data_IF_610976759323
#
_entry.id   IF_610976759323
#
_cell.length_a   1.000
_cell.length_b   1.000
_cell.length_c   1.000
_cell.angle_alpha   90.00
_cell.angle_beta   90.00
_cell.angle_gamma   90.00
#
_symmetry.space_group_name_H-M   'P 1'
#
loop_
_entity.id
_entity.type
_entity.pdbx_description
1 polymer ?
#
# COMPACT_ATOMS: atom_id res chain seq x y z
N UNK A 1 9.73 -12.99 16.75
CA UNK A 1 8.49 -11.91 16.89
C UNK A 1 9.10 -11.35 15.56
N UNK A 2 8.00 -10.97 14.44
CA UNK A 2 8.71 -9.79 13.83
C UNK A 2 7.61 -8.51 14.19
N UNK A 3 8.76 -7.25 13.43
CA UNK A 3 8.57 -6.24 14.04
C UNK A 3 7.78 -5.64 13.00
N UNK A 4 6.47 -4.80 13.04
CA UNK A 4 5.25 -4.33 12.60
C UNK A 4 6.25 -2.70 11.81
N UNK A 5 6.22 -2.29 10.45
CA UNK A 5 6.57 -1.61 10.20
C UNK A 5 5.50 -0.33 10.50
N UNK A 6 5.76 0.38 11.54
CA UNK A 6 4.46 1.18 11.82
C UNK A 6 4.15 2.33 10.67
N UNK A 7 5.25 2.86 10.45
CA UNK A 7 5.38 3.82 9.03
C UNK A 7 5.00 3.18 7.94
N UNK A 8 5.07 2.02 7.57
CA UNK A 8 4.34 1.63 6.27
C UNK A 8 2.84 1.20 6.27
N UNK A 9 2.26 0.76 7.75
CA UNK A 9 1.17 0.87 8.11
C UNK A 9 0.57 2.23 8.10
N UNK A 10 1.25 3.11 8.73
CA UNK A 10 0.44 4.55 8.50
C UNK A 10 0.41 5.13 7.18
N UNK A 11 0.97 4.90 6.22
CA UNK A 11 1.21 5.09 4.88
C UNK A 11 0.59 4.63 4.36
N UNK A 12 -0.18 3.60 4.54
CA UNK A 12 -1.11 2.68 3.78
C UNK A 12 -2.24 3.31 3.98
N UNK A 13 -2.69 3.36 5.79
CA UNK A 13 -3.94 3.93 5.90
C UNK A 13 -4.24 5.08 5.39
N UNK A 14 -2.94 5.93 5.06
CA UNK A 14 -3.50 7.39 4.53
C UNK A 14 -3.95 7.38 3.10
N UNK A 15 -3.65 6.28 2.38
CA UNK A 15 -4.15 6.23 0.99
C UNK A 15 -5.41 5.35 0.93
N UNK A 16 -6.00 4.86 2.17
CA UNK A 16 -6.98 3.88 2.02
C UNK A 16 -8.19 4.53 1.37
N UNK A 17 -8.34 5.53 1.19
CA UNK A 17 -9.60 5.84 0.51
C UNK A 17 -9.27 6.27 -1.36
N UNK A 18 -8.42 6.17 -1.65
CA UNK A 18 -7.73 5.63 -2.85
C UNK A 18 -7.93 4.25 -3.54
N UNK A 19 -7.69 3.46 -2.62
CA UNK A 19 -7.14 2.29 -3.15
C UNK A 19 -8.79 1.30 -2.60
N UNK A 20 -8.52 0.36 -3.62
CA UNK A 20 -9.79 -0.54 -3.48
C UNK A 20 -9.67 -1.52 -1.99
N UNK A 21 -11.18 -2.46 -1.24
CA UNK A 21 -10.83 -3.18 -0.53
C UNK A 21 -9.86 -3.95 -0.78
N UNK A 22 -9.41 -4.38 -1.91
CA UNK A 22 -8.62 -5.62 -2.05
C UNK A 22 -7.20 -5.26 -2.29
N UNK A 23 -7.13 -4.21 -2.88
CA UNK A 23 -5.49 -3.41 -2.46
C UNK A 23 -5.39 -3.32 -1.33
N UNK A 24 -5.76 -2.80 -0.28
CA UNK A 24 -5.87 -2.31 0.66
C UNK A 24 -4.96 -3.39 1.54
N UNK A 25 -5.98 -4.92 1.63
CA UNK A 25 -5.70 -5.70 2.16
C UNK A 25 -4.61 -6.75 1.53
N UNK A 26 -4.41 -6.84 0.07
CA UNK A 26 -3.26 -7.35 -0.23
C UNK A 26 -1.54 -6.40 0.53
N UNK A 27 -1.28 -5.41 0.47
CA UNK A 27 -0.38 -4.43 0.89
C UNK A 27 -0.56 -4.59 2.10
N UNK A 28 -1.55 -4.20 3.36
CA UNK A 28 -1.49 -4.80 4.32
C UNK A 28 -0.80 -5.92 4.77
N UNK A 29 -1.48 -7.56 3.94
CA UNK A 29 -0.79 -8.52 4.18
C UNK A 29 0.64 -8.58 3.71
N UNK A 30 1.14 -7.81 3.00
CA UNK A 30 2.75 -7.88 2.71
C UNK A 30 3.50 -7.54 3.66
N UNK A 31 3.15 -6.05 4.57
CA UNK A 31 3.70 -5.42 5.56
C UNK A 31 3.84 -5.96 7.16
N UNK A 32 2.31 -7.20 6.89
CA UNK A 32 2.58 -8.00 8.47
C UNK A 32 3.56 -8.94 8.10
N UNK A 33 3.60 -9.29 6.89
CA UNK A 33 4.47 -10.74 6.50
C UNK A 33 5.54 -10.11 6.52
N UNK A 34 6.67 -9.32 6.77
CA UNK A 34 7.59 -8.34 6.85
C UNK A 34 8.23 -7.89 5.69
N UNK A 35 7.08 -7.76 4.28
CA UNK A 35 7.63 -7.23 3.38
C UNK A 35 7.03 -5.68 2.85
N UNK A 36 7.39 -4.82 3.86
CA UNK A 36 7.27 -3.58 3.52
C UNK A 36 8.00 -2.60 2.29
N UNK A 37 8.61 -3.12 2.39
CA UNK A 37 9.46 -2.18 1.40
C UNK A 37 8.79 -2.63 -1.02
N UNK A 38 8.31 -4.05 -0.51
CA UNK A 38 7.24 -4.43 -1.52
C UNK A 38 6.43 -4.16 -1.44
N UNK A 39 5.83 -4.16 -0.07
CA UNK A 39 4.54 -3.01 0.31
C UNK A 39 4.50 -1.64 -0.37
N UNK A 40 5.22 -1.34 0.02
CA UNK A 40 5.72 0.42 -0.66
C UNK A 40 5.64 0.44 -2.08
N UNK A 41 6.35 -0.35 -2.76
CA UNK A 41 6.45 -0.21 -4.10
C UNK A 41 5.34 -0.83 -4.46
N UNK A 42 4.23 -1.77 -4.52
CA UNK A 42 3.01 -2.02 -4.66
C UNK A 42 2.50 -0.65 -4.73
N UNK A 43 1.94 -0.07 -3.66
CA UNK A 43 1.43 1.02 -3.21
C UNK A 43 1.70 2.44 -4.20
N UNK A 44 3.02 2.39 -4.64
CA UNK A 44 3.52 3.81 -5.23
C UNK A 44 2.81 3.36 -6.93
N UNK A 45 2.89 2.15 -7.15
CA UNK A 45 2.82 1.82 -8.60
C UNK A 45 1.01 1.99 -9.02
N UNK A 46 0.13 1.20 -7.77
CA UNK A 46 -1.17 1.34 -7.94
C UNK A 46 -1.34 2.80 -7.51
N UNK A 47 -0.48 3.76 -6.99
CA UNK A 47 -0.87 5.31 -7.20
C UNK A 47 -0.52 6.13 -8.44
N UNK A 48 0.38 5.38 -8.68
CA UNK A 48 0.64 5.96 -9.85
C UNK A 48 0.19 5.80 -11.32
N UNK A 49 -0.71 4.41 -11.46
CA UNK A 49 -1.88 4.06 -12.39
C UNK A 49 -2.93 4.40 -12.30
N UNK A 50 -3.38 4.77 -10.62
CA UNK A 50 -4.76 6.00 -10.64
C UNK A 50 -4.12 7.59 -11.18
N UNK A 51 -3.30 8.20 -11.30
CA UNK A 51 -2.75 9.33 -12.12
C UNK A 51 -2.93 9.32 -13.05
N UNK A 52 -2.54 8.51 -13.72
CA UNK A 52 -2.13 8.50 -15.11
C UNK A 52 -3.61 8.29 -15.81
N UNK A 53 -4.17 7.49 -15.24
CA UNK A 53 -5.68 7.16 -15.59
C UNK A 53 -6.66 8.59 -15.51
N UNK A 54 -6.33 9.00 -14.26
CA UNK A 54 -6.97 10.71 -14.37
C UNK A 54 -6.48 11.71 -14.92
N UNK A 55 -5.54 11.41 -15.41
CA UNK A 55 -4.73 13.15 -16.33
C UNK A 55 -5.34 12.04 -17.63
N UNK A 56 -6.50 11.86 -18.56
CA UNK A 56 -6.84 11.45 -19.36
C UNK A 56 -8.43 12.29 -19.25
#
# INVERSE_FOLDING_TARGET
MKEIDVNAVCRLKAYRRVLTHQEYQTLKGQILSGNSIGAMKGLENILQRKRERKGL
#
